data_IF_175494993725
#
_entry.id   IF_175494993725
#
_cell.length_a   1.000
_cell.length_b   1.000
_cell.length_c   1.000
_cell.angle_alpha   90.00
_cell.angle_beta   90.00
_cell.angle_gamma   90.00
#
_symmetry.space_group_name_H-M   'P 1'
#
loop_
_entity.id
_entity.type
_entity.pdbx_description
1 polymer ?
#
# COMPACT_ATOMS: atom_id res chain seq x y z
N UNK A 1 -0.38 -8.63 26.32
CA UNK A 1 0.64 -9.27 26.17
C UNK A 1 2.28 -9.36 26.68
N UNK A 2 2.63 -10.78 27.33
CA UNK A 2 4.26 -11.16 28.18
C UNK A 2 5.20 -10.75 27.24
N UNK A 3 5.38 -9.70 26.27
CA UNK A 3 6.54 -10.06 25.22
C UNK A 3 7.46 -9.46 25.42
N UNK A 4 7.87 -8.13 26.24
CA UNK A 4 8.57 -6.92 26.13
C UNK A 4 9.04 -6.82 27.76
N UNK A 5 8.06 -6.48 28.61
CA UNK A 5 8.73 -6.54 30.16
C UNK A 5 7.71 -7.19 31.14
N UNK A 6 7.98 -7.28 32.31
CA UNK A 6 6.91 -8.23 33.56
C UNK A 6 6.58 -9.26 32.98
N UNK A 7 6.91 -10.16 32.01
CA UNK A 7 6.33 -11.37 31.85
C UNK A 7 5.28 -11.96 32.81
N UNK A 8 6.32 -12.72 33.90
CA UNK A 8 5.67 -12.74 35.23
C UNK A 8 4.38 -12.57 35.09
N UNK A 9 4.48 -10.99 35.35
CA UNK A 9 2.82 -10.59 36.15
C UNK A 9 1.92 -10.91 35.24
N UNK A 10 2.14 -10.49 33.83
CA UNK A 10 1.20 -10.43 32.56
C UNK A 10 0.45 -11.91 32.58
N UNK A 11 1.51 -12.69 32.66
CA UNK A 11 1.03 -14.72 32.43
C UNK A 11 0.16 -14.51 33.75
N UNK A 12 0.56 -14.52 35.23
CA UNK A 12 0.39 -14.68 36.30
C UNK A 12 -1.54 -13.98 36.05
N UNK A 13 -1.78 -12.45 35.90
CA UNK A 13 -2.83 -12.37 35.69
C UNK A 13 -3.83 -12.67 34.82
N UNK A 14 -3.12 -12.86 33.27
CA UNK A 14 -4.00 -13.82 32.38
C UNK A 14 -4.59 -15.02 33.09
N UNK A 15 -3.64 -15.75 33.68
CA UNK A 15 -3.96 -17.17 33.98
C UNK A 15 -5.11 -17.13 34.89
N UNK A 16 -5.20 -15.90 35.86
CA UNK A 16 -5.91 -15.72 36.82
C UNK A 16 -7.40 -15.37 36.21
N UNK A 17 -7.31 -14.80 35.52
CA UNK A 17 -8.76 -13.92 34.84
C UNK A 17 -9.19 -15.23 33.77
N UNK A 18 -8.30 -16.11 33.34
CA UNK A 18 -8.48 -16.92 32.39
C UNK A 18 -8.42 -16.64 30.86
N UNK A 19 -7.94 -15.77 30.53
CA UNK A 19 -7.96 -14.85 29.36
C UNK A 19 -7.09 -15.54 27.75
N UNK A 20 -8.42 -15.80 27.06
CA UNK A 20 -8.01 -16.02 26.12
C UNK A 20 -7.62 -15.16 24.59
N UNK A 21 -6.34 -15.04 24.18
CA UNK A 21 -5.78 -14.34 23.39
C UNK A 21 -6.53 -14.86 21.35
N UNK A 22 -7.28 -13.55 20.86
CA UNK A 22 -7.79 -14.08 19.51
C UNK A 22 -6.57 -14.03 18.50
N UNK A 23 -5.51 -13.71 18.81
CA UNK A 23 -4.22 -13.52 17.73
C UNK A 23 -4.49 -12.62 16.69
N UNK A 24 -5.35 -11.48 16.66
CA UNK A 24 -5.69 -10.45 15.86
C UNK A 24 -4.83 -9.21 16.05
N UNK A 25 -3.42 -9.49 16.81
CA UNK A 25 -1.92 -8.67 16.69
C UNK A 25 -0.87 -9.06 15.72
N UNK A 26 -0.22 -8.30 15.06
CA UNK A 26 1.05 -8.71 14.56
C UNK A 26 1.96 -9.47 15.43
N UNK A 27 2.61 -8.89 16.72
CA UNK A 27 3.14 -9.49 17.55
C UNK A 27 2.89 -10.69 18.10
N UNK A 28 1.53 -11.50 18.09
CA UNK A 28 1.35 -12.42 18.76
C UNK A 28 1.58 -13.66 17.77
N UNK A 29 0.62 -13.33 16.36
CA UNK A 29 0.74 -14.11 15.37
C UNK A 29 2.63 -14.38 14.82
N UNK A 30 3.52 -13.64 15.18
CA UNK A 30 4.92 -13.60 14.26
C UNK A 30 5.28 -14.50 15.78
N UNK A 31 5.21 -14.52 17.05
CA UNK A 31 5.81 -15.70 17.97
C UNK A 31 4.99 -16.73 17.77
N UNK A 32 3.83 -17.02 17.48
CA UNK A 32 3.18 -18.03 17.36
C UNK A 32 3.73 -18.57 15.64
N UNK A 33 4.53 -17.90 14.94
CA UNK A 33 4.59 -18.46 13.45
C UNK A 33 3.11 -18.30 12.33
N UNK A 34 2.19 -17.87 12.31
CA UNK A 34 1.08 -17.79 11.73
C UNK A 34 1.11 -16.70 10.87
N UNK A 35 0.57 -16.58 9.59
CA UNK A 35 0.51 -15.40 8.96
C UNK A 35 0.29 -13.92 9.64
N UNK A 36 1.12 -13.22 10.09
CA UNK A 36 0.64 -11.77 10.46
C UNK A 36 -0.70 -10.96 9.39
N UNK A 37 -1.52 -10.38 9.68
CA UNK A 37 -2.60 -9.40 9.42
C UNK A 37 -1.92 -8.53 8.99
N UNK A 38 -1.25 -8.40 7.74
CA UNK A 38 -0.34 -7.35 7.12
C UNK A 38 0.13 -7.66 5.73
N UNK A 39 0.24 -7.14 4.59
CA UNK A 39 0.55 -7.17 3.43
C UNK A 39 -0.10 -8.51 2.83
N UNK A 40 0.81 -9.11 2.57
CA UNK A 40 0.05 -10.79 1.71
C UNK A 40 -0.63 -11.35 2.98
N UNK A 41 -0.80 -11.20 4.12
CA UNK A 41 -1.81 -11.75 5.08
C UNK A 41 -3.14 -11.81 5.15
N UNK A 42 -3.42 -10.23 4.63
CA UNK A 42 -4.63 -9.48 4.27
C UNK A 42 -5.43 -10.24 2.92
N UNK A 43 -5.64 -11.42 2.94
CA UNK A 43 -6.29 -12.26 1.68
C UNK A 43 -7.83 -11.82 2.27
N UNK A 44 -8.48 -11.43 2.76
CA UNK A 44 -10.00 -11.40 2.99
C UNK A 44 -10.52 -10.11 2.66
N UNK A 45 -9.48 -9.23 2.80
CA UNK A 45 -9.60 -7.68 2.25
C UNK A 45 -9.35 -7.40 0.87
N UNK A 46 -8.97 -7.85 0.12
CA UNK A 46 -8.49 -8.05 -0.89
C UNK A 46 -9.95 -7.89 -2.30
N UNK A 47 -10.74 -8.54 -1.70
CA UNK A 47 -12.35 -8.37 -2.74
C UNK A 47 -13.44 -7.23 -1.68
N UNK A 48 -12.77 -6.68 -0.40
CA UNK A 48 -13.76 -5.70 0.02
C UNK A 48 -13.57 -4.48 -0.91
N UNK A 49 -14.86 -4.92 -1.89
CA UNK A 49 -15.20 -3.45 -2.71
C UNK A 49 -15.33 -2.07 -1.85
N UNK A 50 -15.02 -1.43 -1.57
CA UNK A 50 -15.29 -0.05 -0.96
C UNK A 50 -16.09 0.75 -2.32
N UNK A 51 -17.45 0.93 -1.38
CA UNK A 51 -18.50 2.01 -2.21
C UNK A 51 -18.07 3.15 -1.88
N UNK A 52 -18.59 4.17 -2.69
CA UNK A 52 -18.90 5.77 -2.19
C UNK A 52 -20.22 5.82 -1.96
N UNK A 53 -20.59 7.17 -1.06
CA UNK A 53 -21.86 7.68 -1.38
C UNK A 53 -22.66 6.99 -2.32
N UNK A 54 -22.31 6.93 -3.31
CA UNK A 54 -22.81 7.00 -4.76
C UNK A 54 -23.19 5.93 -5.40
N UNK A 55 -22.70 4.34 -4.17
CA UNK A 55 -21.99 3.03 -4.42
C UNK A 55 -21.07 2.77 -5.99
N UNK A 56 -20.98 3.56 -6.20
CA UNK A 56 -19.93 3.07 -7.38
C UNK A 56 -18.26 2.85 -6.73
N UNK A 57 -17.98 1.40 -7.26
CA UNK A 57 -16.96 0.81 -6.26
C UNK A 57 -15.57 1.54 -7.34
N UNK A 58 -15.04 2.25 -5.57
CA UNK A 58 -13.72 2.67 -5.87
C UNK A 58 -12.32 2.36 -6.62
N UNK A 59 -11.92 0.87 -6.34
CA UNK A 59 -11.41 0.16 -7.19
C UNK A 59 -11.69 0.44 -8.71
N UNK A 60 -12.70 0.45 -9.23
CA UNK A 60 -12.99 0.87 -10.85
C UNK A 60 -12.35 2.37 -11.08
N UNK A 61 -12.69 3.26 -10.14
CA UNK A 61 -12.00 4.97 -10.22
C UNK A 61 -10.67 4.95 -9.98
N UNK A 62 -10.12 4.01 -9.26
CA UNK A 62 -8.12 4.31 -9.25
C UNK A 62 -7.48 3.49 -10.42
N UNK A 63 -7.96 2.28 -10.94
CA UNK A 63 -7.72 1.81 -12.16
C UNK A 63 -7.71 2.77 -13.28
N UNK A 64 -8.99 3.59 -13.92
CA UNK A 64 -9.34 4.78 -14.39
C UNK A 64 -8.25 6.23 -14.41
N UNK A 65 -7.74 6.41 -12.82
CA UNK A 65 -7.09 7.07 -12.83
C UNK A 65 -5.81 6.97 -12.99
N UNK A 66 -5.28 5.76 -12.90
CA UNK A 66 -4.48 5.28 -12.86
C UNK A 66 -3.86 5.05 -14.33
N UNK A 67 -4.42 4.42 -15.29
CA UNK A 67 -4.63 5.02 -17.05
C UNK A 67 -4.74 5.79 -17.70
N UNK A 68 -5.24 6.47 -17.14
CA UNK A 68 -4.94 8.74 -17.42
C UNK A 68 -4.08 8.73 -17.35
N UNK A 69 -3.12 8.64 -16.16
CA UNK A 69 -1.69 8.98 -15.69
C UNK A 69 -0.86 8.56 -16.52
N UNK A 70 -0.94 7.13 -16.96
CA UNK A 70 0.11 6.40 -17.20
C UNK A 70 0.06 6.80 -19.25
N UNK A 71 -0.96 7.46 -19.38
CA UNK A 71 -1.21 7.54 -20.90
C UNK A 71 -0.86 9.23 -20.59
N UNK A 72 -0.88 10.10 -20.10
CA UNK A 72 -0.50 11.51 -20.08
C UNK A 72 1.10 11.28 -20.13
N UNK A 73 1.55 10.36 -19.08
CA UNK A 73 3.39 10.39 -19.14
C UNK A 73 3.55 9.73 -20.07
N UNK A 74 3.32 8.97 -21.03
CA UNK A 74 3.59 8.27 -22.50
C UNK A 74 3.67 9.46 -23.72
N UNK A 75 2.77 10.04 -23.38
CA UNK A 75 2.28 11.02 -23.92
C UNK A 75 3.44 12.16 -24.05
N UNK A 76 3.69 12.52 -22.65
CA UNK A 76 4.94 13.59 -21.75
C UNK A 76 6.05 13.15 -22.18
N UNK A 77 6.52 11.60 -22.01
CA UNK A 77 7.62 11.06 -22.84
C UNK A 77 7.86 11.40 -24.45
N UNK A 78 6.90 10.99 -25.38
CA UNK A 78 6.92 11.71 -26.48
C UNK A 78 7.46 12.31 -27.19
N UNK A 79 6.60 13.98 -26.21
CA UNK A 79 6.78 14.89 -26.58
C UNK A 79 7.46 15.74 -26.01
N UNK A 80 8.73 14.68 -25.47
CA UNK A 80 10.19 15.31 -24.97
C UNK A 80 11.08 14.27 -26.13
N UNK A 81 10.54 13.72 -26.70
CA UNK A 81 11.67 12.99 -28.15
C UNK A 81 11.35 13.58 -29.17
N UNK A 82 10.28 14.35 -29.28
CA UNK A 82 9.96 15.45 -30.70
C UNK A 82 10.35 16.94 -30.64
N UNK A 83 11.91 17.55 -29.68
CA UNK A 83 12.63 18.44 -30.12
C UNK A 83 13.38 18.47 -31.23
N UNK A 84 13.10 18.66 -32.76
CA UNK A 84 14.50 18.48 -33.62
C UNK A 84 15.08 20.04 -33.54
N UNK A 85 15.88 19.90 -32.49
CA UNK A 85 16.92 20.72 -32.39
C UNK A 85 17.00 21.77 -34.14
N UNK A 86 16.32 23.02 -33.57
CA UNK A 86 16.56 24.03 -34.43
C UNK A 86 18.20 24.38 -34.94
N UNK A 87 18.68 23.89 -35.43
CA UNK A 87 19.84 24.36 -36.07
C UNK A 87 20.12 25.86 -35.68
N UNK A 88 20.36 26.71 -35.36
CA UNK A 88 20.53 28.01 -35.84
C UNK A 88 22.16 28.15 -36.08
N UNK A 89 21.60 28.26 -37.71
CA UNK A 89 22.95 28.67 -38.22
C UNK A 89 23.09 30.17 -37.89
N UNK A 90 24.76 30.29 -37.43
CA UNK A 90 25.34 31.60 -36.92
C UNK A 90 25.77 32.31 -38.21
N UNK A 91 25.11 33.32 -38.33
CA UNK A 91 25.96 34.46 -39.23
C UNK A 91 27.60 35.10 -39.29
N UNK A 92 28.33 34.52 -40.02
CA UNK A 92 29.92 34.75 -40.00
C UNK A 92 29.76 36.08 -40.11
N UNK A 93 30.65 36.91 -39.41
CA UNK A 93 31.10 38.58 -39.67
C UNK A 93 32.28 38.60 -40.15
N UNK A 94 32.17 39.07 -41.47
CA UNK A 94 33.46 40.07 -41.90
C UNK A 94 33.74 41.24 -40.86
#
# INVERSE_FOLDING_TARGET
>A
AASFQETTRVLTNAAISGSVDGLHGIKENVAIGHMIPAGTGIRNYKNVKLFDGSDRDLDIQMDEILEKRRQEKELEAAKAEDDPSFDVEEPEQD
#
